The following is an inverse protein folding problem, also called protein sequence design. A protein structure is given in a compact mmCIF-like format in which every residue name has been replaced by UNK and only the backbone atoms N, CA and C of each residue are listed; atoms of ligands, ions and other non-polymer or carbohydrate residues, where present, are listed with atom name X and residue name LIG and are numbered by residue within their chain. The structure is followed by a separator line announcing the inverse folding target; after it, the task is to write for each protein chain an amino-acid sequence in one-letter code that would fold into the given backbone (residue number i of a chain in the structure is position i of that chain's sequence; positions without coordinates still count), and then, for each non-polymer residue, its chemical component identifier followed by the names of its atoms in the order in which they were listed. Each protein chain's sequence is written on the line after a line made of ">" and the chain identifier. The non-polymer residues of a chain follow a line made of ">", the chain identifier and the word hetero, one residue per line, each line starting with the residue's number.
data_IF_802891685408
#
_entry.id   IF_802891685408
#
_cell.length_a   1.000
_cell.length_b   1.000
_cell.length_c   1.000
_cell.angle_alpha   90.00
_cell.angle_beta   90.00
_cell.angle_gamma   90.00
#
_symmetry.space_group_name_H-M   'P 1'
#
loop_
_entity.id
_entity.type
_entity.pdbx_description
1 polymer ?
#
# COMPACT_ATOMS: atom_id res chain seq x y z
N UNK A 1 -14.53 3.67 -9.41
CA UNK A 1 -14.07 2.83 -10.22
C UNK A 1 -13.21 3.34 -11.19
N UNK A 2 -12.91 4.75 -12.00
CA UNK A 2 -12.46 5.00 -12.39
C UNK A 2 -10.80 6.08 -11.89
N UNK A 3 -11.60 6.45 -10.66
CA UNK A 3 -11.13 7.01 -9.49
C UNK A 3 -9.71 5.61 -8.90
N UNK A 4 -10.35 4.55 -8.26
CA UNK A 4 -9.66 3.97 -8.11
C UNK A 4 -8.61 3.39 -8.92
N UNK A 5 -8.54 3.27 -10.32
CA UNK A 5 -7.44 2.22 -11.27
C UNK A 5 -6.65 3.85 -11.56
N UNK A 6 -7.30 4.92 -11.79
CA UNK A 6 -6.42 6.15 -11.11
C UNK A 6 -5.34 6.23 -10.17
N UNK A 7 -5.91 6.14 -9.29
CA UNK A 7 -5.09 5.78 -8.19
C UNK A 7 -3.96 4.52 -7.80
N UNK A 8 -4.40 3.82 -8.28
CA UNK A 8 -2.96 2.89 -8.46
C UNK A 8 -2.79 2.37 -9.25
N UNK A 9 -3.02 3.69 -10.56
CA UNK A 9 -2.71 3.50 -12.08
C UNK A 9 -2.58 2.02 -12.92
N UNK A 10 -2.66 0.90 -12.34
CA UNK A 10 -3.51 -0.04 -12.73
C UNK A 10 -3.78 -0.92 -11.85
N UNK A 11 -4.78 -1.76 -11.95
CA UNK A 11 -5.55 -2.48 -11.49
C UNK A 11 -6.25 -4.10 -12.34
N UNK A 12 -6.02 -5.42 -11.51
CA UNK A 12 -6.39 -6.61 -12.06
C UNK A 12 -7.95 -6.62 -11.67
N UNK A 13 -8.75 -7.31 -12.77
CA UNK A 13 -10.27 -7.93 -12.57
C UNK A 13 -9.71 -7.88 -10.89
N UNK A 14 -9.48 -8.88 -10.29
CA UNK A 14 -9.72 -9.49 -8.52
C UNK A 14 -9.81 -8.02 -8.10
N UNK A 15 -8.71 -7.21 -8.21
CA UNK A 15 -8.76 -5.95 -7.32
C UNK A 15 -10.11 -4.99 -7.10
N UNK A 16 -10.76 -4.73 -8.16
CA UNK A 16 -11.61 -4.08 -8.98
C UNK A 16 -13.01 -4.91 -8.23
N UNK A 17 -12.95 -6.13 -8.39
CA UNK A 17 -13.71 -7.16 -7.77
C UNK A 17 -14.29 -6.92 -6.42
N UNK A 18 -12.69 -6.96 -5.26
CA UNK A 18 -12.60 -7.66 -4.01
C UNK A 18 -13.07 -6.06 -3.49
N UNK A 19 -12.16 -4.75 -4.14
CA UNK A 19 -12.67 -2.75 -3.67
C UNK A 19 -14.04 -2.91 -3.98
N UNK A 20 -14.68 -2.93 -5.18
CA UNK A 20 -16.14 -2.07 -5.33
C UNK A 20 -17.38 -2.97 -6.08
N UNK A 21 -17.22 -4.51 -5.55
CA UNK A 21 -17.78 -5.34 -6.01
C UNK A 21 -17.95 -6.92 -4.93
N UNK A 22 -17.52 -6.84 -3.88
CA UNK A 22 -17.47 -7.63 -3.01
C UNK A 22 -18.77 -7.82 -2.33
N UNK A 23 -19.85 -7.67 -2.38
CA UNK A 23 -21.24 -7.97 -1.84
C UNK A 23 -21.86 -8.96 -3.09
N UNK A 24 -21.16 -8.49 -4.23
CA UNK A 24 -21.95 -9.68 -5.62
C UNK A 24 -21.02 -10.47 -5.83
N UNK A 25 -21.55 -11.82 -5.28
CA UNK A 25 -21.72 -13.04 -5.64
C UNK A 25 -21.20 -13.24 -7.69
N UNK A 26 -21.93 -12.66 -8.42
CA UNK A 26 -21.74 -12.95 -9.71
C UNK A 26 -20.86 -11.62 -10.08
N UNK A 27 -20.14 -12.80 -11.03
CA UNK A 27 -19.10 -11.88 -11.98
C UNK A 27 -19.64 -11.21 -13.07
N UNK A 28 -20.88 -11.10 -13.14
CA UNK A 28 -21.47 -10.63 -14.37
C UNK A 28 -21.69 -9.16 -14.65
N UNK A 29 -21.66 -8.69 -13.02
CA UNK A 29 -22.32 -6.60 -12.96
C UNK A 29 -20.48 -6.35 -13.43
N UNK A 30 -19.36 -6.63 -12.98
CA UNK A 30 -18.17 -6.07 -12.90
C UNK A 30 -17.78 -6.41 -14.11
N UNK A 31 -18.06 -7.11 -15.00
CA UNK A 31 -17.26 -7.76 -16.72
C UNK A 31 -17.82 -6.72 -17.79
N UNK A 32 -19.41 -6.50 -17.12
CA UNK A 32 -20.17 -5.78 -17.98
C UNK A 32 -19.75 -4.05 -17.74
N UNK A 33 -19.21 -3.95 -16.67
CA UNK A 33 -19.10 -2.73 -16.13
C UNK A 33 -17.65 -2.49 -17.29
N UNK A 34 -16.79 -2.64 -16.68
CA UNK A 34 -15.24 -2.94 -17.14
C UNK A 34 -15.42 -3.06 -18.53
N UNK A 35 -16.19 -3.86 -19.39
CA UNK A 35 -16.47 -3.87 -20.91
C UNK A 35 -17.25 -2.80 -21.02
N UNK A 36 -17.55 -1.66 -20.47
CA UNK A 36 -18.64 -0.38 -21.50
C UNK A 36 -17.66 0.84 -21.20
N UNK A 37 -16.83 0.38 -19.83
CA UNK A 37 -15.95 1.51 -19.54
C UNK A 37 -14.48 1.54 -20.71
N UNK A 38 -14.30 -0.09 -21.08
CA UNK A 38 -12.93 0.01 -22.07
C UNK A 38 -13.21 0.80 -23.13
N UNK A 39 -15.04 0.29 -23.71
CA UNK A 39 -15.79 0.51 -24.95
C UNK A 39 -15.79 1.53 -25.21
N UNK A 40 -15.95 2.67 -24.09
CA UNK A 40 -15.67 4.31 -24.02
C UNK A 40 -14.54 4.76 -23.58
N UNK A 41 -13.51 4.01 -23.48
CA UNK A 41 -12.29 4.68 -23.32
C UNK A 41 -11.81 5.76 -22.04
N UNK A 42 -12.75 5.27 -21.15
CA UNK A 42 -12.26 5.40 -19.57
C UNK A 42 -11.71 4.41 -19.17
N UNK A 43 -11.36 3.77 -19.31
CA UNK A 43 -10.38 2.55 -19.33
C UNK A 43 -9.26 2.43 -20.52
N UNK A 44 -8.39 1.53 -20.47
CA UNK A 44 -8.01 0.82 -20.99
C UNK A 44 -7.75 -0.31 -20.35
N UNK A 45 -7.61 -1.70 -21.31
CA UNK A 45 -6.93 -3.01 -20.70
C UNK A 45 -5.67 -3.17 -21.56
N UNK A 46 -4.53 -3.94 -20.85
CA UNK A 46 -3.38 -4.24 -21.49
C UNK A 46 -3.81 -5.74 -22.06
N UNK A 47 -2.74 -6.06 -22.68
CA UNK A 47 -3.10 -6.74 -23.98
C UNK A 47 -2.46 -8.26 -23.54
N UNK A 48 -1.33 -8.15 -22.44
CA UNK A 48 -0.57 -9.24 -21.62
C UNK A 48 -1.43 -9.58 -20.37
N UNK A 49 -2.31 -10.87 -20.81
CA UNK A 49 -2.66 -11.28 -19.27
C UNK A 49 -1.84 -11.74 -18.29
N UNK A 50 -2.09 -11.25 -17.32
CA UNK A 50 -1.19 -12.34 -16.11
C UNK A 50 -1.07 -13.69 -16.26
N UNK A 51 -0.33 -14.25 -16.23
CA UNK A 51 -0.43 -15.89 -16.27
C UNK A 51 -0.22 -16.42 -14.70
N UNK A 52 -1.37 -16.51 -14.54
CA UNK A 52 -2.05 -17.34 -13.32
C UNK A 52 -0.99 -18.08 -12.72
N UNK A 53 -0.30 -18.00 -11.45
CA UNK A 53 0.23 -18.90 -10.64
C UNK A 53 -0.83 -19.81 -10.06
N UNK A 54 -0.45 -20.85 -9.43
CA UNK A 54 -0.84 -21.87 -9.04
C UNK A 54 -1.97 -22.10 -8.72
N UNK A 55 -3.25 -21.60 -8.51
CA UNK A 55 -4.53 -21.26 -7.82
C UNK A 55 -5.43 -20.60 -9.21
N UNK A 56 -5.39 -21.57 -9.74
CA UNK A 56 -6.59 -21.31 -11.30
C UNK A 56 -7.36 -21.17 -11.14
N UNK A 57 -7.44 -19.73 -11.78
CA UNK A 57 -8.86 -18.98 -12.03
C UNK A 57 -8.41 -18.10 -13.26
N UNK A 58 -9.75 -17.62 -14.12
CA UNK A 58 -9.92 -17.11 -15.27
C UNK A 58 -8.63 -15.94 -14.89
N UNK A 59 -8.42 -15.57 -16.92
CA UNK A 59 -7.27 -14.82 -17.19
C UNK A 59 -7.68 -13.30 -16.46
N UNK A 60 -7.01 -12.94 -15.61
CA UNK A 60 -7.01 -11.67 -15.35
C UNK A 60 -6.30 -10.82 -15.86
N UNK A 61 -7.38 -9.77 -16.59
CA UNK A 61 -7.14 -8.76 -17.01
C UNK A 61 -6.60 -7.18 -16.20
N UNK A 62 -5.72 -6.72 -16.95
CA UNK A 62 -5.10 -5.51 -16.34
C UNK A 62 -5.31 -4.01 -16.71
N UNK A 63 -6.31 -3.23 -16.10
CA UNK A 63 -6.68 -2.40 -15.95
C UNK A 63 -5.82 -1.09 -16.23
N UNK A 64 -6.19 0.15 -16.95
CA UNK A 64 -5.61 1.57 -16.97
C UNK A 64 -6.20 2.50 -17.04
N UNK A 65 -6.07 3.66 -16.74
CA UNK A 65 -6.78 4.93 -17.39
C UNK A 65 -6.94 5.00 -18.87
N UNK A 66 -8.08 5.19 -19.54
CA UNK A 66 -8.12 5.35 -20.90
C UNK A 66 -8.11 6.99 -21.32
N UNK A 67 -7.60 7.14 -22.49
CA UNK A 67 -8.05 8.57 -22.95
C UNK A 67 -9.14 9.50 -22.65
N UNK A 68 -10.25 9.10 -22.67
CA UNK A 68 -11.76 9.82 -21.83
C UNK A 68 -11.60 9.72 -20.34
N UNK A 69 -10.92 8.85 -19.81
CA UNK A 69 -10.93 8.42 -17.68
C UNK A 69 -9.17 9.92 -17.65
N UNK A 70 -8.71 9.68 -18.63
CA UNK A 70 -7.56 11.31 -18.48
C UNK A 70 -7.81 11.93 -18.36
N UNK A 71 -8.92 12.28 -19.89
CA UNK A 71 -9.76 13.71 -19.51
C UNK A 71 -10.79 14.18 -18.25
N UNK A 72 -11.47 13.05 -18.18
CA UNK A 72 -12.51 13.27 -17.13
C UNK A 72 -11.66 13.26 -15.51
N UNK A 73 -10.92 13.20 -14.99
CA UNK A 73 -10.42 13.20 -14.28
C UNK A 73 -9.02 14.22 -13.96
N UNK A 74 -8.99 15.69 -15.11
CA UNK A 74 -8.30 16.21 -15.60
C UNK A 74 -6.61 15.72 -15.38
N UNK A 75 -5.64 15.08 -15.73
CA UNK A 75 -4.59 14.26 -15.51
C UNK A 75 -3.87 14.95 -16.18
N UNK A 76 -2.75 15.59 -15.44
CA UNK A 76 -1.86 17.15 -16.21
C UNK A 76 -1.24 15.83 -17.41
N UNK A 77 -1.16 17.06 -18.61
CA UNK A 77 0.05 16.67 -19.52
C UNK A 77 -0.91 15.81 -20.78
N UNK A 78 -0.19 15.02 -21.89
CA UNK A 78 -0.82 14.62 -22.79
C UNK A 78 -0.63 13.39 -22.01
N UNK A 79 -2.36 12.30 -22.73
CA UNK A 79 -2.51 11.02 -22.69
C UNK A 79 -1.47 10.26 -22.75
N UNK A 80 -1.06 9.44 -21.62
CA UNK A 80 0.44 8.58 -22.32
C UNK A 80 -0.65 7.01 -21.21
N UNK A 81 -0.28 5.68 -21.54
CA UNK A 81 -0.64 4.76 -20.95
C UNK A 81 0.44 3.66 -21.05
N UNK A 82 1.26 3.36 -19.83
CA UNK A 82 2.10 2.13 -20.17
C UNK A 82 1.46 1.00 -20.79
N UNK A 83 2.51 0.50 -21.42
CA UNK A 83 2.10 -1.16 -22.25
C UNK A 83 2.68 -2.25 -21.29
N UNK A 84 3.36 -2.16 -20.07
CA UNK A 84 3.88 -2.69 -19.52
C UNK A 84 3.31 -3.27 -18.22
N UNK A 85 2.92 -4.49 -17.71
CA UNK A 85 2.34 -4.24 -16.31
C UNK A 85 3.43 -4.05 -14.93
N UNK A 86 2.70 -2.89 -14.69
CA UNK A 86 3.26 -2.72 -13.36
C UNK A 86 3.04 -3.56 -11.90
N UNK A 87 4.20 -4.36 -11.97
CA UNK A 87 3.90 -5.28 -10.46
C UNK A 87 3.67 -4.72 -8.88
N UNK A 88 4.58 -3.30 -9.45
CA UNK A 88 4.60 -2.88 -7.98
C UNK A 88 3.29 -2.14 -7.48
N UNK A 89 2.74 -1.39 -8.51
CA UNK A 89 1.21 -1.12 -8.26
C UNK A 89 0.36 -2.14 -7.75
N UNK A 90 0.63 -3.31 -8.85
CA UNK A 90 -0.66 -4.09 -8.38
C UNK A 90 0.11 -4.99 -6.98
N UNK A 91 1.02 -5.07 -6.34
CA UNK A 91 1.27 -5.00 -5.19
C UNK A 91 1.01 -4.16 -4.06
N UNK A 92 0.83 -2.84 -4.49
CA UNK A 92 0.19 -2.18 -3.24
C UNK A 92 -1.36 -2.19 -3.30
N UNK A 93 -1.88 -2.28 -4.61
CA UNK A 93 -3.41 -3.14 -4.58
C UNK A 93 -3.31 -4.04 -3.88
N UNK A 94 -2.44 -4.84 -3.52
CA UNK A 94 -3.15 -6.37 -3.47
C UNK A 94 -3.22 -6.04 -1.73
N UNK A 95 -2.11 -5.10 -0.83
CA UNK A 95 -2.06 -4.42 0.36
C UNK A 95 -3.55 -4.25 0.56
N UNK A 96 -3.48 -3.33 -0.15
CA UNK A 96 -5.15 -2.31 -0.22
C UNK A 96 -6.47 -3.21 0.03
N UNK A 97 -6.82 -4.11 -0.90
CA UNK A 97 -7.53 -5.32 -0.74
C UNK A 97 -7.13 -6.39 0.33
N UNK A 98 -5.86 -6.22 1.06
CA UNK A 98 -6.22 -7.13 2.06
C UNK A 98 -6.72 -6.45 2.97
N UNK A 99 -6.45 -4.92 3.65
CA UNK A 99 -7.53 -3.95 4.44
C UNK A 99 -8.87 -4.13 4.26
N UNK A 100 -9.75 -3.74 2.70
CA UNK A 100 -10.68 -4.33 2.41
C UNK A 100 -11.41 -5.56 2.92
N UNK A 101 -10.68 -6.44 2.39
CA UNK A 101 -11.36 -7.50 3.44
C UNK A 101 -11.45 -7.88 4.75
N UNK A 102 -10.23 -7.33 5.64
CA UNK A 102 -10.31 -7.37 7.01
C UNK A 102 -11.68 -6.56 7.29
N UNK A 103 -12.11 -5.49 6.58
CA UNK A 103 -13.31 -4.25 6.97
C UNK A 103 -14.21 -5.47 6.62
N UNK A 104 -14.37 -5.83 5.85
CA UNK A 104 -15.55 -6.85 5.65
C UNK A 104 -16.02 -8.26 6.64
N UNK A 105 -14.53 -8.30 6.86
CA UNK A 105 -14.77 -9.14 7.97
C UNK A 105 -15.08 -8.62 9.35
N UNK A 106 -14.78 -7.18 9.26
CA UNK A 106 -15.04 -6.95 10.70
C UNK A 106 -13.88 -6.29 11.93
N UNK A 107 -12.65 -6.87 10.92
CA UNK A 107 -11.37 -6.82 11.98
C UNK A 107 -10.60 -5.81 12.19
N UNK A 108 -11.21 -4.40 10.82
CA UNK A 108 -10.67 -3.13 11.30
C UNK A 108 -11.33 -1.91 10.61
N UNK A 109 -11.35 -1.08 10.67
CA UNK A 109 -11.97 -0.14 9.69
C UNK A 109 -10.52 0.77 9.00
N UNK A 110 -10.55 0.79 7.86
CA UNK A 110 -9.62 1.52 6.51
C UNK A 110 -10.03 3.01 6.37
N UNK A 111 -9.54 3.46 7.42
CA UNK A 111 -10.19 5.31 7.38
C UNK A 111 -9.73 6.21 6.39
N UNK A 112 -8.49 5.28 5.80
CA UNK A 112 -7.77 6.57 4.49
C UNK A 112 -6.77 5.26 4.24
N UNK A 113 -6.78 5.68 2.83
CA UNK A 113 -5.47 4.92 1.96
C UNK A 113 -5.25 5.96 0.71
N UNK A 114 -4.11 6.46 0.94
CA UNK A 114 -3.33 7.35 -0.42
C UNK A 114 -2.22 6.75 -1.20
N UNK A 115 -2.04 6.83 -2.44
CA UNK A 115 -0.89 6.11 -2.89
C UNK A 115 -0.14 7.53 -3.00
N UNK A 116 1.23 6.78 -3.69
CA UNK A 116 2.38 7.76 -4.25
C UNK A 116 1.56 8.50 -5.99
N UNK A 117 1.92 9.30 -6.39
CA UNK A 117 3.29 10.40 -5.67
C UNK A 117 1.72 11.22 -4.25
N UNK A 118 0.48 11.57 -4.28
CA UNK A 118 -0.19 12.05 -3.70
C UNK A 118 0.18 11.86 -1.73
N UNK A 119 0.79 10.81 -1.42
CA UNK A 119 0.96 10.44 0.18
C UNK A 119 2.59 10.95 0.12
N UNK A 120 3.24 11.69 -0.74
CA UNK A 120 4.76 11.96 -0.45
C UNK A 120 4.72 13.37 0.48
N UNK A 121 5.72 13.87 0.80
CA UNK A 121 5.51 14.45 2.36
C UNK A 121 7.01 14.63 2.75
N UNK A 122 6.88 16.42 2.68
CA UNK A 122 7.99 17.20 3.31
C UNK A 122 8.74 16.63 4.45
N UNK A 123 9.25 16.59 5.53
CA UNK A 123 9.40 17.16 6.56
C UNK A 123 10.90 17.27 7.35
N UNK A 124 10.85 18.72 7.50
CA UNK A 124 11.96 19.34 7.72
C UNK A 124 12.77 19.32 6.16
N UNK A 125 14.29 19.22 6.37
CA UNK A 125 14.55 19.05 5.01
C UNK A 125 14.30 17.70 4.27
N UNK A 126 13.82 16.62 4.63
CA UNK A 126 13.66 15.10 4.74
C UNK A 126 12.71 15.14 3.35
N UNK A 127 12.25 14.78 2.06
CA UNK A 127 11.60 14.00 1.35
C UNK A 127 11.24 12.70 1.61
N UNK A 128 10.03 12.66 2.25
CA UNK A 128 9.57 10.87 2.00
C UNK A 128 8.73 10.72 0.68
N UNK A 129 8.58 9.51 0.52
CA UNK A 129 8.33 9.05 -0.99
C UNK A 129 7.75 7.80 -0.55
N UNK A 130 7.03 7.35 -0.48
CA UNK A 130 6.30 5.92 0.06
C UNK A 130 5.50 5.50 -0.96
N UNK A 131 5.33 4.78 -0.75
CA UNK A 131 4.56 3.83 -2.41
C UNK A 131 3.22 4.12 -1.64
N UNK A 132 2.56 4.19 -0.19
CA UNK A 132 1.61 5.00 -0.50
C UNK A 132 1.41 5.22 1.92
N UNK A 133 0.14 5.81 1.85
CA UNK A 133 -0.16 6.20 2.98
C UNK A 133 -1.42 5.67 3.89
N UNK A 134 -1.26 5.25 4.96
CA UNK A 134 -3.27 4.61 5.32
C UNK A 134 -3.08 4.55 6.68
N UNK A 135 -4.53 5.20 7.11
CA UNK A 135 -5.02 5.22 8.67
C UNK A 135 -5.83 3.75 8.41
N UNK A 136 -5.64 3.16 10.17
CA UNK A 136 -6.51 2.01 10.30
C UNK A 136 -7.23 2.29 11.94
N UNK A 137 -8.34 2.57 12.00
CA UNK A 137 -9.42 2.44 12.95
C UNK A 137 -8.95 0.34 13.88
N UNK A 138 -8.19 0.62 14.76
CA UNK A 138 -7.92 -0.71 15.35
C UNK A 138 -9.48 -0.57 16.52
N UNK A 139 -10.06 -1.55 16.01
CA UNK A 139 -11.58 -1.76 16.21
C UNK A 139 -11.32 -2.88 17.77
N UNK A 140 -10.66 -3.58 17.70
CA UNK A 140 -10.63 -4.01 19.70
C UNK A 140 -9.87 -3.00 21.09
N UNK A 141 -8.81 -2.38 20.32
CA UNK A 141 -8.06 -0.94 21.02
C UNK A 141 -8.44 -0.08 21.15
N UNK A 142 -9.73 0.64 19.95
CA UNK A 142 -10.36 1.55 20.19
C UNK A 142 -9.16 2.79 19.57
N UNK A 143 -8.14 3.26 18.98
CA UNK A 143 -7.26 3.70 18.80
C UNK A 143 -7.15 3.62 17.30
N UNK A 144 -6.69 4.92 16.70
CA UNK A 144 -6.49 4.97 15.41
C UNK A 144 -4.57 4.87 14.63
N UNK A 145 -4.40 4.18 13.79
CA UNK A 145 -2.91 3.83 13.64
C UNK A 145 -2.76 3.91 12.53
N UNK A 146 -1.63 5.02 12.13
CA UNK A 146 -0.87 5.72 10.92
C UNK A 146 0.01 5.13 10.50
N UNK A 147 0.15 5.06 9.17
CA UNK A 147 1.48 4.12 8.81
C UNK A 147 1.51 4.83 7.24
N UNK A 148 3.21 4.55 7.09
CA UNK A 148 4.26 4.80 5.91
C UNK A 148 4.44 3.44 5.00
N UNK A 149 3.66 2.81 3.79
CA UNK A 149 3.86 1.71 3.10
C UNK A 149 5.18 1.49 2.49
N UNK A 150 5.71 0.78 2.54
CA UNK A 150 6.77 0.46 1.61
C UNK A 150 7.06 -1.16 1.23
N UNK A 151 6.48 -1.03 -0.47
CA UNK A 151 6.58 -2.64 -0.51
C UNK A 151 7.70 -2.78 -1.70
N UNK A 152 8.29 -4.08 -0.58
CA UNK A 152 9.61 -4.61 -1.30
C UNK A 152 9.35 -5.67 -2.19
N UNK A 153 9.43 -5.98 -3.32
CA UNK A 153 9.27 -6.87 -4.44
C UNK A 153 10.68 -8.18 -4.81
N UNK A 154 11.48 -8.18 -3.41
CA UNK A 154 12.60 -8.39 -3.33
C UNK A 154 13.74 -8.23 -3.94
N UNK A 155 13.42 -6.81 -4.66
CA UNK A 155 14.88 -6.74 -6.00
C UNK A 155 15.46 -5.74 -4.84
N UNK A 156 15.27 -5.00 -4.12
CA UNK A 156 15.81 -4.06 -3.40
C UNK A 156 17.02 -4.37 -3.03
N UNK A 157 18.23 -3.88 -3.22
CA UNK A 157 19.66 -4.33 -2.59
C UNK A 157 19.60 -3.57 -1.06
N UNK A 158 20.10 -4.41 0.16
CA UNK A 158 20.38 -3.93 1.01
C UNK A 158 20.37 -2.46 1.51
N UNK A 159 21.41 -2.45 1.15
CA UNK A 159 21.94 -0.66 0.88
C UNK A 159 20.50 0.47 0.61
N UNK A 160 19.95 0.08 -0.37
CA UNK A 160 18.70 0.94 -0.69
C UNK A 160 17.73 0.72 0.51
N UNK A 161 17.37 -0.18 0.99
CA UNK A 161 16.74 -0.39 2.32
C UNK A 161 17.20 0.29 3.58
N UNK A 162 18.65 0.65 3.94
CA UNK A 162 19.27 0.76 5.28
C UNK A 162 19.26 2.66 4.70
N UNK A 163 18.98 3.06 3.24
CA UNK A 163 19.04 4.45 3.13
C UNK A 163 17.35 5.26 3.47
N UNK A 164 16.49 3.92 3.00
CA UNK A 164 14.78 4.07 3.26
C UNK A 164 14.89 4.33 5.21
N UNK A 165 15.61 3.44 5.81
CA UNK A 165 15.68 3.30 7.24
C UNK A 165 16.12 4.81 7.58
N UNK A 166 17.26 5.13 7.21
CA UNK A 166 17.37 6.38 7.61
C UNK A 166 16.88 7.72 7.06
N UNK A 167 16.37 7.77 6.17
CA UNK A 167 15.33 9.05 5.36
C UNK A 167 14.64 9.05 6.03
N UNK A 168 13.62 8.00 6.93
CA UNK A 168 12.44 7.98 7.80
C UNK A 168 12.98 8.09 9.67
N UNK A 169 14.29 7.61 9.66
CA UNK A 169 14.52 7.70 10.99
C UNK A 169 14.95 9.63 10.93
N UNK A 170 15.66 10.01 10.11
CA UNK A 170 15.93 11.65 9.84
C UNK A 170 14.71 12.46 10.06
N UNK A 171 13.03 11.66 9.01
CA UNK A 171 12.35 12.79 9.39
C UNK A 171 11.41 12.82 10.37
N UNK A 172 11.47 11.04 11.66
CA UNK A 172 11.27 11.60 12.68
C UNK A 172 11.88 12.57 13.87
N UNK A 173 13.15 13.09 13.34
CA UNK A 173 13.59 13.93 14.63
C UNK A 173 13.38 15.40 14.08
N UNK A 174 12.81 15.44 13.04
CA UNK A 174 12.01 16.77 12.24
C UNK A 174 10.54 16.69 12.37
N UNK A 175 10.20 16.07 13.07
CA UNK A 175 8.67 15.70 12.94
C UNK A 175 8.12 16.47 14.15
N UNK A 176 7.26 17.06 13.76
CA UNK A 176 6.50 18.36 14.82
C UNK A 176 5.15 17.94 15.65
N UNK A 177 4.63 17.16 14.76
CA UNK A 177 3.19 16.64 15.31
C UNK A 177 3.79 15.46 16.34
N UNK A 178 2.41 15.46 16.92
CA UNK A 178 3.10 14.38 18.47
C UNK A 178 2.89 12.73 18.02
N UNK A 179 2.19 12.26 16.60
CA UNK A 179 2.58 11.17 16.80
C UNK A 179 3.59 11.12 15.23
N UNK A 180 4.31 10.48 15.17
CA UNK A 180 4.90 9.52 13.88
C UNK A 180 4.13 8.84 13.12
N UNK A 181 3.95 8.71 12.17
CA UNK A 181 3.24 7.09 11.38
C UNK A 181 4.19 5.91 11.55
N UNK A 182 3.91 5.31 11.63
CA UNK A 182 4.61 3.67 11.52
C UNK A 182 5.02 3.23 9.93
N UNK A 183 6.47 3.12 9.88
CA UNK A 183 6.58 2.16 8.23
C UNK A 183 6.87 1.16 8.40
N UNK A 184 5.60 0.49 7.50
CA UNK A 184 5.45 -0.96 7.32
C UNK A 184 6.25 -1.10 5.36
N UNK A 185 7.54 -2.16 6.35
CA UNK A 185 7.49 -2.89 5.01
C UNK A 185 6.75 -3.73 4.52
N UNK A 186 6.36 -4.18 3.44
CA UNK A 186 5.58 -5.52 2.95
C UNK A 186 6.52 -6.42 2.10
N UNK A 187 6.67 -7.72 2.60
CA UNK A 187 7.32 -8.23 1.84
C UNK A 187 6.81 -9.31 0.61
N UNK A 188 7.51 -10.41 -0.42
CA UNK A 188 7.03 -11.22 -1.10
C UNK A 188 7.10 -12.51 0.13
N UNK A 189 8.00 -12.86 0.39
CA UNK A 189 8.23 -14.02 1.65
C UNK A 189 8.75 -13.23 2.90
N UNK A 190 8.70 -14.40 3.98
CA UNK A 190 9.12 -14.67 5.21
C UNK A 190 10.68 -14.17 5.47
N UNK A 191 11.93 -15.01 4.26
CA UNK A 191 13.03 -14.91 3.93
C UNK A 191 13.62 -13.41 3.88
N UNK A 192 12.46 -12.80 3.11
CA UNK A 192 12.64 -11.24 2.56
C UNK A 192 12.65 -10.26 3.96
N UNK A 193 11.25 -10.78 4.67
CA UNK A 193 10.86 -9.85 5.90
C UNK A 193 12.23 -10.05 7.03
N UNK A 194 12.50 -11.23 6.97
CA UNK A 194 13.59 -11.04 8.19
C UNK A 194 14.70 -10.49 7.50
N UNK A 195 15.65 -10.66 6.22
CA UNK A 195 16.44 -9.80 5.66
C UNK A 195 16.09 -7.95 6.16
N UNK A 196 14.80 -7.51 5.75
CA UNK A 196 14.37 -6.37 5.86
C UNK A 196 14.46 -6.01 7.81
N UNK A 197 14.14 -6.65 8.39
CA UNK A 197 14.01 -6.35 9.60
C UNK A 197 15.54 -6.49 10.03
N UNK A 198 15.94 -7.39 9.51
CA UNK A 198 17.80 -6.85 10.50
C UNK A 198 18.15 -5.90 10.29
N UNK A 199 17.52 -5.34 8.40
CA UNK A 199 18.37 -4.02 7.91
C UNK A 199 18.41 -3.17 9.13
N UNK A 200 16.30 -3.05 9.08
CA UNK A 200 15.61 -1.91 9.83
C UNK A 200 16.42 -1.60 11.18
N UNK A 201 16.37 -3.18 12.00
CA UNK A 201 16.98 -3.20 13.64
C UNK A 201 17.87 -2.51 13.69
N UNK A 202 19.34 -2.74 12.28
CA UNK A 202 20.64 -2.24 12.70
C UNK A 202 20.90 -1.07 12.75
N UNK A 203 19.49 0.01 12.41
CA UNK A 203 19.89 1.21 12.41
C UNK A 203 20.11 1.90 14.03
N UNK A 204 20.00 3.00 14.00
CA UNK A 204 20.18 3.91 15.67
C UNK A 204 19.57 2.93 16.54
N UNK A 205 19.51 3.60 17.70
CA UNK A 205 19.12 3.16 18.92
C UNK A 205 17.53 3.30 19.35
N UNK A 206 16.66 2.76 19.32
CA UNK A 206 15.34 3.51 19.41
C UNK A 206 14.63 3.65 17.70
N UNK A 207 15.26 3.04 16.90
CA UNK A 207 14.63 3.00 15.35
C UNK A 207 13.94 1.95 15.31
N UNK A 208 14.14 1.20 16.05
CA UNK A 208 13.58 -0.04 15.96
C UNK A 208 12.24 -0.50 15.71
N UNK A 209 11.13 0.76 16.96
CA UNK A 209 9.87 0.80 16.87
C UNK A 209 9.32 1.73 15.74
N UNK A 210 10.32 2.26 15.25
CA UNK A 210 9.91 3.01 13.93
C UNK A 210 9.37 1.92 13.04
N UNK A 211 9.67 0.24 12.62
CA UNK A 211 9.72 0.17 11.29
C UNK A 211 9.39 -1.09 11.84
N UNK A 212 8.03 -1.50 11.00
CA UNK A 212 7.17 -3.29 10.84
C UNK A 212 7.71 -3.88 9.55
N UNK A 213 7.74 -4.67 9.73
CA UNK A 213 7.62 -5.50 8.51
C UNK A 213 7.02 -6.66 8.56
N UNK A 214 5.78 -6.95 7.52
CA UNK A 214 5.28 -7.87 7.50
C UNK A 214 4.85 -8.56 6.24
N UNK A 215 4.92 -9.62 5.49
CA UNK A 215 4.61 -10.52 4.67
C UNK A 215 2.94 -9.94 4.07
N UNK A 216 2.27 -10.00 3.19
CA UNK A 216 1.17 -9.89 2.51
C UNK A 216 -0.22 -10.56 3.06
N UNK A 217 0.12 -12.02 3.66
CA UNK A 217 -0.34 -12.66 4.11
C UNK A 217 -0.86 -12.35 5.75
N UNK A 218 0.31 -11.58 6.42
CA UNK A 218 -0.06 -11.41 8.04
C UNK A 218 0.46 -9.95 8.11
N UNK A 219 -0.48 -9.37 6.67
CA UNK A 219 -0.03 -7.60 6.65
C UNK A 219 -1.12 -6.87 7.94
N UNK A 220 -2.06 -7.66 7.45
CA UNK A 220 -3.52 -6.93 8.29
C UNK A 220 -3.29 -7.16 9.98
N UNK A 221 -3.04 -8.60 10.29
CA UNK A 221 -2.35 -8.97 11.74
C UNK A 221 -1.07 -8.03 12.69
N UNK A 222 -0.27 -7.83 11.12
CA UNK A 222 0.85 -6.73 11.57
C UNK A 222 0.02 -5.49 12.19
N UNK A 223 -0.41 -4.83 11.72
CA UNK A 223 -1.44 -3.26 11.64
C UNK A 223 -1.87 -3.54 12.69
N UNK A 224 -2.94 -3.96 12.96
CA UNK A 224 -3.18 -4.79 14.84
C UNK A 224 -3.17 -4.95 15.89
N UNK A 225 -2.36 -5.71 15.56
CA UNK A 225 -1.40 -6.42 17.03
C UNK A 225 -2.34 -7.01 17.57
N UNK A 226 -1.60 -8.57 17.62
CA UNK A 226 -2.20 -9.66 18.13
C UNK A 226 -1.79 -9.40 19.57
N UNK A 227 -0.33 -8.91 19.56
CA UNK A 227 0.23 -9.19 20.84
C UNK A 227 0.51 -7.96 21.79
N UNK A 228 0.29 -7.72 22.86
CA UNK A 228 -0.02 -6.03 23.68
C UNK A 228 1.29 -5.85 23.91
N UNK A 229 1.72 -4.69 23.63
CA UNK A 229 3.01 -3.81 24.20
C UNK A 229 2.68 -2.36 23.62
N UNK A 230 1.85 -1.55 24.43
CA UNK A 230 1.83 0.15 24.83
C UNK A 230 2.91 0.49 25.00
N UNK A 231 3.91 0.25 25.35
CA UNK A 231 4.88 1.18 25.47
C UNK A 231 5.83 1.41 24.55
N UNK A 232 6.26 0.54 23.64
CA UNK A 232 7.13 0.87 22.36
C UNK A 232 7.18 2.39 22.13
N UNK A 233 5.95 3.44 21.88
CA UNK A 233 5.66 4.70 21.50
C UNK A 233 5.94 6.14 22.62
N UNK A 234 6.11 5.01 23.95
CA UNK A 234 6.06 6.57 24.75
C UNK A 234 7.88 6.65 25.27
N UNK A 235 8.09 5.36 25.65
CA UNK A 235 9.47 5.53 25.67
C UNK A 235 10.75 6.09 24.66
N UNK A 236 10.11 6.69 23.68
CA UNK A 236 11.06 6.94 22.67
C UNK A 236 10.90 8.48 22.42
N UNK A 237 9.97 9.28 23.62
CA UNK A 237 10.03 10.75 23.62
C UNK A 237 10.99 11.21 24.97
N UNK A 238 10.96 9.71 26.04
CA UNK A 238 11.73 9.87 27.25
C UNK A 238 13.17 9.78 26.86
N UNK A 239 13.92 8.89 26.00
CA UNK A 239 15.17 9.06 25.79
C UNK A 239 15.88 9.81 25.17
N UNK A 240 15.28 10.80 24.81
CA UNK A 240 15.76 11.79 23.48
C UNK A 240 15.69 13.29 24.77
N UNK A 241 15.40 12.96 25.53
CA UNK A 241 15.39 14.44 27.02
C UNK A 241 16.86 13.95 28.09
N UNK A 242 17.48 13.40 27.92
CA UNK A 242 18.39 12.81 28.51
C UNK A 242 19.76 12.71 27.88
#
# INVERSE_FOLDING_TARGET
>A
MIDLVAQFKQLNTRHIRASLFNELASATPPDRTLRRLVEQHYLARLQRRLVGGSHGGSSQHVYQLGRAGWTLLDKPGAFWAPRAINLHSLGIADCFVAFKQAEQRDELVLLEFITEPECHASVGPVQLTPDARFEVGDRARGVRIAYWLELDRGTEHRSVIAEKCSRYWKALHNWQQEVFPTVLFVTPDLQRAQQLAQTAHGGPVGSQALFKVAILGDLVATCIGTDGSEEGVREVVDVVDR
#
